data_IF_700900085071
#
_entry.id   IF_700900085071
#
_cell.length_a   1.000
_cell.length_b   1.000
_cell.length_c   1.000
_cell.angle_alpha   90.00
_cell.angle_beta   90.00
_cell.angle_gamma   90.00
#
_symmetry.space_group_name_H-M   'P 1'
#
loop_
_entity.id
_entity.type
_entity.pdbx_description
1 polymer ?
#
# COMPACT_ATOMS: atom_id res chain seq x y z
N UNK A 1 -16.70 -3.30 -11.64
CA UNK A 1 -15.55 -2.47 -12.58
C UNK A 1 -15.48 -2.96 -14.02
N UNK A 2 -14.54 -4.31 -13.63
CA UNK A 2 -14.60 -5.26 -14.85
C UNK A 2 -15.52 -5.75 -15.03
N UNK A 3 -16.88 -6.01 -14.30
CA UNK A 3 -18.32 -6.28 -15.09
C UNK A 3 -19.15 -5.12 -15.70
N UNK A 4 -18.39 -4.30 -15.58
CA UNK A 4 -19.27 -2.48 -16.28
C UNK A 4 -18.48 -2.48 -17.53
N UNK A 5 -17.50 -3.26 -18.20
CA UNK A 5 -16.17 -3.59 -19.14
C UNK A 5 -15.42 -1.97 -18.72
N UNK A 6 -14.68 -2.02 -17.44
CA UNK A 6 -13.28 -1.26 -16.97
C UNK A 6 -12.14 -2.13 -16.60
N UNK A 7 -11.39 -2.69 -16.92
CA UNK A 7 -10.48 -3.40 -17.14
C UNK A 7 -8.76 -2.26 -16.17
N UNK A 8 -8.96 -3.23 -14.67
CA UNK A 8 -8.81 -3.14 -13.45
C UNK A 8 -7.53 -3.87 -13.56
N UNK A 9 -5.93 -3.18 -12.91
CA UNK A 9 -4.61 -3.99 -12.57
C UNK A 9 -4.63 -2.98 -11.20
N UNK A 10 -4.48 -3.54 -10.19
CA UNK A 10 -3.64 -3.07 -9.11
C UNK A 10 -2.13 -3.17 -8.78
N UNK A 11 -1.42 -2.35 -8.87
CA UNK A 11 -0.06 -2.16 -8.38
C UNK A 11 -0.35 -1.86 -7.05
N UNK A 12 1.03 -2.89 -6.46
CA UNK A 12 1.18 -3.05 -4.53
C UNK A 12 1.73 -3.88 -4.04
N UNK A 13 1.74 -3.26 -2.60
CA UNK A 13 3.45 -4.13 -1.61
C UNK A 13 2.84 -5.31 -1.09
N UNK A 14 1.58 -4.98 -0.74
CA UNK A 14 1.26 -6.34 0.31
C UNK A 14 0.27 -7.22 -0.74
N UNK A 15 0.96 -8.51 -0.64
CA UNK A 15 0.73 -9.61 -2.13
C UNK A 15 -0.61 -10.52 -1.11
N UNK A 16 -0.07 -10.52 0.21
CA UNK A 16 -1.11 -11.71 1.39
C UNK A 16 -2.55 -11.00 1.15
N UNK A 17 -2.62 -9.34 1.10
CA UNK A 17 -4.06 -8.94 1.35
C UNK A 17 -4.59 -8.76 0.03
N UNK A 18 -4.13 -8.91 -0.92
CA UNK A 18 -4.71 -8.68 -2.35
C UNK A 18 -4.71 -9.82 -2.94
N UNK A 19 -4.44 -11.00 -2.57
CA UNK A 19 -4.26 -12.71 -2.66
C UNK A 19 -6.20 -12.82 -1.93
N UNK A 20 -5.90 -12.51 -0.93
CA UNK A 20 -7.22 -12.75 0.12
C UNK A 20 -8.39 -11.81 -0.27
N UNK A 21 -8.20 -10.73 -0.99
CA UNK A 21 -9.18 -9.86 -1.12
C UNK A 21 -9.83 -10.61 -2.43
N UNK A 22 -8.62 -10.84 -3.45
CA UNK A 22 -9.38 -11.81 -4.75
C UNK A 22 -9.53 -10.45 -6.02
N UNK A 23 -8.21 -10.02 -6.36
CA UNK A 23 -8.44 -8.43 -7.14
C UNK A 23 -7.99 -9.33 -8.61
N UNK A 24 -8.87 -8.88 -9.48
CA UNK A 24 -9.03 -8.94 -11.16
C UNK A 24 -7.50 -8.76 -11.69
N UNK A 25 -5.99 -8.52 -11.27
CA UNK A 25 -4.59 -8.45 -12.16
C UNK A 25 -4.12 -7.89 -10.55
N UNK A 26 -2.57 -8.25 -10.41
CA UNK A 26 -2.04 -7.85 -9.47
C UNK A 26 -0.49 -7.98 -10.10
N UNK A 27 0.11 -6.80 -10.08
CA UNK A 27 1.13 -6.33 -10.47
C UNK A 27 1.98 -6.28 -8.67
N UNK A 28 2.73 -6.97 -8.27
CA UNK A 28 3.59 -6.93 -6.99
C UNK A 28 5.10 -6.26 -7.38
N UNK A 29 5.08 -4.89 -6.40
CA UNK A 29 6.10 -4.69 -6.39
C UNK A 29 6.96 -5.15 -4.90
N UNK A 30 7.86 -5.32 -4.14
CA UNK A 30 8.50 -5.39 -3.04
C UNK A 30 8.92 -4.53 -2.49
N UNK A 31 8.05 -3.68 -2.30
CA UNK A 31 8.63 -1.96 -1.62
C UNK A 31 8.13 -1.91 -0.58
N UNK A 32 8.41 -0.59 -0.06
CA UNK A 32 7.93 -0.32 1.52
C UNK A 32 6.58 0.06 0.97
N UNK A 33 5.36 -0.57 1.16
CA UNK A 33 4.12 0.35 1.50
C UNK A 33 3.75 1.74 1.71
N UNK A 34 2.81 2.61 0.16
CA UNK A 34 2.90 3.95 0.17
C UNK A 34 4.02 4.05 -1.33
N UNK A 35 5.26 2.99 -1.95
CA UNK A 35 6.08 3.19 -3.08
C UNK A 35 5.65 2.21 -3.94
N UNK A 36 4.57 1.86 -4.10
CA UNK A 36 4.53 0.48 -5.29
C UNK A 36 4.74 0.65 -6.79
N UNK A 37 5.03 2.10 -6.95
CA UNK A 37 5.45 2.36 -8.12
C UNK A 37 6.68 3.11 -8.78
N UNK A 38 7.39 2.66 -7.31
CA UNK A 38 8.97 2.71 -8.06
C UNK A 38 9.42 3.98 -6.62
N UNK A 39 10.92 3.94 -6.60
CA UNK A 39 11.60 4.55 -5.88
C UNK A 39 11.22 6.04 -6.25
N UNK A 40 11.37 7.34 -5.12
CA UNK A 40 11.45 8.13 -5.50
C UNK A 40 12.27 8.70 -6.66
N UNK A 41 12.10 9.74 -7.51
CA UNK A 41 12.59 10.27 -8.52
C UNK A 41 13.25 9.36 -9.71
N UNK A 42 12.86 8.48 -9.60
CA UNK A 42 13.48 6.37 -10.81
C UNK A 42 12.89 7.10 -11.88
N UNK A 43 12.77 7.74 -12.57
CA UNK A 43 11.32 7.95 -13.73
C UNK A 43 11.81 6.84 -15.15
N UNK A 44 12.80 6.32 -14.63
CA UNK A 44 12.93 4.91 -15.45
C UNK A 44 12.38 3.66 -15.18
N UNK A 45 12.75 3.60 -13.58
CA UNK A 45 11.85 2.40 -13.12
C UNK A 45 10.52 2.67 -12.69
N UNK A 46 10.23 3.70 -12.53
CA UNK A 46 8.45 4.20 -12.04
C UNK A 46 7.85 3.80 -13.55
N UNK A 47 8.44 4.47 -14.68
CA UNK A 47 7.77 3.68 -16.20
C UNK A 47 8.03 2.35 -16.57
N UNK A 48 9.06 1.20 -16.07
CA UNK A 48 8.92 0.29 -16.46
C UNK A 48 7.66 -0.45 -15.37
N UNK A 49 7.57 -0.10 -14.46
CA UNK A 49 6.27 -0.76 -13.35
C UNK A 49 4.85 -0.28 -14.08
N UNK A 50 4.89 0.80 -14.94
CA UNK A 50 3.54 0.93 -15.19
C UNK A 50 3.25 0.07 -16.09
N UNK A 51 4.98 0.23 -17.53
CA UNK A 51 4.13 -0.56 -18.66
C UNK A 51 4.24 -2.43 -18.09
N UNK A 52 5.28 -2.72 -17.37
CA UNK A 52 4.17 -4.27 -16.56
C UNK A 52 2.94 -4.02 -16.58
N UNK A 53 2.72 -2.93 -15.67
CA UNK A 53 1.60 -3.48 -15.22
C UNK A 53 0.24 -3.49 -16.58
N UNK A 54 0.51 -2.54 -17.66
CA UNK A 54 -0.59 -2.29 -19.21
C UNK A 54 -0.28 -3.69 -19.29
N UNK A 55 1.08 -4.57 -19.75
CA UNK A 55 1.48 -5.83 -20.09
C UNK A 55 0.67 -6.82 -19.29
N UNK A 56 0.78 -6.31 -18.22
CA UNK A 56 -0.34 -7.25 -17.29
C UNK A 56 -1.56 -7.69 -17.82
N UNK A 57 -2.22 -6.41 -17.68
CA UNK A 57 -3.84 -6.05 -17.98
C UNK A 57 -4.13 -6.62 -19.26
N UNK A 58 -3.35 -5.98 -20.47
CA UNK A 58 -3.70 -6.78 -21.53
C UNK A 58 -3.43 -8.80 -21.55
N UNK A 59 -2.58 -9.12 -21.30
CA UNK A 59 -2.04 -10.42 -21.28
C UNK A 59 -3.04 -11.44 -20.06
N UNK A 60 -3.57 -10.91 -19.34
CA UNK A 60 -3.72 -12.17 -17.99
C UNK A 60 -5.37 -12.61 -18.40
N UNK A 61 -5.39 -14.11 -19.03
CA UNK A 61 -6.28 -14.53 -18.84
C UNK A 61 -7.62 -15.16 -18.05
N UNK A 62 -7.16 -14.73 -16.32
CA UNK A 62 -7.76 -15.06 -15.66
C UNK A 62 -7.92 -14.00 -14.38
N UNK A 63 -8.75 -13.52 -13.45
CA UNK A 63 -8.87 -12.85 -12.34
C UNK A 63 -7.84 -13.53 -11.53
N UNK A 64 -7.60 -12.93 -10.20
CA UNK A 64 -6.62 -13.27 -9.53
C UNK A 64 -4.73 -13.59 -10.21
N UNK A 65 -5.02 -13.25 -11.61
CA UNK A 65 -3.30 -13.19 -12.17
C UNK A 65 -2.49 -12.40 -11.53
N UNK A 66 -1.26 -12.90 -10.73
CA UNK A 66 -0.31 -11.91 -10.13
C UNK A 66 1.25 -11.88 -10.83
N UNK A 67 1.83 -10.88 -11.27
CA UNK A 67 3.07 -10.75 -11.73
C UNK A 67 3.73 -9.58 -10.42
N UNK A 68 5.16 -9.81 -10.98
CA UNK A 68 6.31 -9.59 -10.01
C UNK A 68 7.44 -8.59 -10.76
N UNK A 69 7.62 -7.43 -10.34
CA UNK A 69 8.49 -6.53 -10.89
C UNK A 69 10.14 -7.41 -10.35
N UNK A 70 10.77 -6.54 -11.42
CA UNK A 70 12.09 -7.37 -10.67
C UNK A 70 13.00 -5.91 -10.07
N UNK A 71 12.44 -5.39 -9.58
CA UNK A 71 13.04 -4.07 -8.99
C UNK A 71 13.25 -4.48 -7.54
N UNK A 72 14.45 -3.80 -6.97
CA UNK A 72 14.76 -4.57 -5.50
C UNK A 72 14.60 -2.67 -4.67
N UNK A 73 14.49 -2.29 -3.69
CA UNK A 73 14.48 -1.10 -2.99
C UNK A 73 15.43 -0.75 -2.38
N UNK A 74 16.51 -1.86 -1.62
CA UNK A 74 17.47 -1.15 -1.55
C UNK A 74 18.16 -2.51 -1.64
N UNK A 75 19.53 -2.48 -1.61
CA UNK A 75 20.35 -3.96 -2.02
C UNK A 75 20.26 -4.98 -0.65
N UNK A 76 19.92 -4.29 0.53
CA UNK A 76 20.46 -5.27 1.82
C UNK A 76 19.03 -4.78 2.11
N UNK A 77 17.80 -4.25 1.41
CA UNK A 77 16.26 -5.09 2.09
C UNK A 77 15.61 -4.26 3.85
N UNK A 78 16.81 -3.23 4.48
CA UNK A 78 16.77 -3.33 5.48
C UNK A 78 15.84 -2.29 6.16
N UNK A 79 15.23 -1.91 4.68
CA UNK A 79 13.50 -0.75 4.93
C UNK A 79 12.54 -2.12 6.05
N UNK A 80 12.51 -3.33 5.45
CA UNK A 80 11.85 -4.10 6.16
C UNK A 80 12.03 -3.86 7.91
N UNK A 81 13.29 -3.95 8.37
CA UNK A 81 13.39 -3.86 9.96
C UNK A 81 12.59 -2.71 10.62
N UNK A 82 12.85 -1.32 9.57
CA UNK A 82 12.72 0.21 10.25
C UNK A 82 10.93 0.05 9.71
N UNK A 83 10.73 -0.57 9.14
CA UNK A 83 8.88 0.15 8.48
C UNK A 83 8.05 -0.47 9.21
N UNK A 84 7.16 0.95 9.69
CA UNK A 84 6.35 0.42 11.13
C UNK A 84 6.90 -0.23 12.34
N UNK A 85 8.22 -0.31 12.29
CA UNK A 85 8.42 -1.27 13.63
C UNK A 85 8.08 -0.73 14.96
N UNK A 86 7.58 -2.02 15.73
CA UNK A 86 7.06 -1.98 17.21
C UNK A 86 8.07 -2.98 17.66
N UNK A 87 8.48 -1.96 18.58
CA UNK A 87 9.51 -2.99 19.85
C UNK A 87 8.81 -2.50 21.22
N UNK A 88 9.79 -2.68 22.22
CA UNK A 88 9.85 -2.70 23.95
C UNK A 88 9.77 -0.87 23.78
N UNK A 89 10.48 -0.07 22.97
CA UNK A 89 10.91 0.81 23.19
C UNK A 89 9.93 1.89 22.92
N UNK A 90 8.92 1.82 21.93
CA UNK A 90 7.64 2.43 21.39
C UNK A 90 6.24 1.53 21.78
N UNK A 91 6.26 0.64 22.36
CA UNK A 91 5.02 -0.44 21.95
C UNK A 91 3.74 0.71 23.13
N UNK A 92 4.36 0.90 24.20
CA UNK A 92 3.65 1.97 25.02
C UNK A 92 3.01 3.43 24.54
N UNK A 93 4.07 3.96 24.18
CA UNK A 93 3.93 5.27 23.39
C UNK A 93 2.43 4.73 22.46
N UNK A 94 2.76 3.95 21.60
CA UNK A 94 2.36 4.02 20.24
C UNK A 94 0.97 3.41 20.75
N UNK A 95 0.59 2.82 21.77
CA UNK A 95 -0.54 1.61 22.32
C UNK A 95 -1.81 3.15 22.97
N UNK A 96 -0.82 4.00 23.61
CA UNK A 96 -1.78 5.32 24.22
C UNK A 96 -2.26 6.44 22.80
N UNK A 97 -1.23 6.42 22.00
CA UNK A 97 -1.48 7.47 20.65
C UNK A 97 -2.67 6.54 20.21
N UNK A 98 -2.56 5.36 19.89
CA UNK A 98 -4.04 4.12 19.02
C UNK A 98 -5.15 4.86 19.98
N UNK A 99 -5.02 4.82 21.30
CA UNK A 99 -6.42 4.92 22.52
C UNK A 99 -6.71 6.64 22.41
N UNK A 100 -6.44 7.61 22.26
CA UNK A 100 -6.32 8.90 22.36
C UNK A 100 -7.35 9.34 20.62
N UNK A 101 -6.40 8.68 19.54
CA UNK A 101 -6.51 8.87 18.29
C UNK A 101 -8.86 8.15 18.10
N UNK A 102 -8.72 7.35 18.66
CA UNK A 102 -9.68 6.66 18.45
C UNK A 102 -10.94 7.06 19.43
N UNK A 103 -10.81 7.83 20.62
CA UNK A 103 -11.54 8.58 21.20
C UNK A 103 -11.78 10.04 20.56
N UNK A 104 -10.47 10.60 19.93
CA UNK A 104 -11.16 11.79 19.10
C UNK A 104 -11.54 11.70 17.93
N UNK A 105 -11.70 10.33 17.34
CA UNK A 105 -12.27 9.76 16.57
C UNK A 105 -14.02 9.61 16.61
N UNK A 106 -14.53 9.50 17.97
CA UNK A 106 -15.89 8.83 18.09
C UNK A 106 -16.14 10.30 18.36
N UNK A 107 -15.21 11.19 19.11
CA UNK A 107 -16.12 12.59 19.09
C UNK A 107 -16.21 13.36 18.21
N UNK A 108 -15.55 13.51 17.22
CA UNK A 108 -15.49 13.84 15.77
C UNK A 108 -16.75 13.34 15.59
N UNK A 109 -17.21 12.20 14.69
CA UNK A 109 -18.40 11.66 14.78
C UNK A 109 -19.41 12.31 15.42
N UNK A 110 -19.52 12.28 16.66
CA UNK A 110 -20.75 12.96 17.68
C UNK A 110 -20.48 14.10 16.75
N UNK A 111 -19.51 15.00 17.07
CA UNK A 111 -19.87 16.38 16.95
C UNK A 111 -19.95 16.48 15.04
N UNK A 112 -20.12 15.61 14.30
CA UNK A 112 -21.10 15.73 13.00
C UNK A 112 -19.20 16.33 11.80
N UNK A 113 -18.27 16.46 12.45
CA UNK A 113 -17.46 16.82 11.43
C UNK A 113 -17.21 15.78 10.14
N UNK A 114 -16.88 16.96 9.41
CA UNK A 114 -17.04 15.81 7.78
C UNK A 114 -15.39 15.28 7.79
N UNK A 115 -14.83 15.78 8.41
CA UNK A 115 -13.40 14.92 8.08
C UNK A 115 -12.70 15.17 9.69
N UNK A 116 -11.92 14.38 10.36
CA UNK A 116 -11.09 14.46 11.05
C UNK A 116 -10.20 15.01 10.78
N UNK A 117 -9.60 15.78 11.75
CA UNK A 117 -8.28 16.70 11.90
C UNK A 117 -7.36 15.32 11.13
N UNK A 118 -6.42 16.03 10.39
CA UNK A 118 -4.65 15.63 10.98
C UNK A 118 -4.60 15.61 11.67
N UNK A 119 -3.74 14.37 12.64
CA UNK A 119 -3.07 14.07 13.66
C UNK A 119 -1.69 15.21 13.94
N UNK A 120 -1.68 16.65 14.44
CA UNK A 120 -0.59 17.30 14.52
C UNK A 120 0.28 16.24 15.53
N UNK A 121 1.57 16.02 14.52
CA UNK A 121 2.93 15.66 15.67
C UNK A 121 3.14 16.67 16.57
N UNK A 122 2.19 17.46 18.31
CA UNK A 122 2.91 17.73 19.21
C UNK A 122 3.81 16.36 20.07
#
# INVERSE_FOLDING_TARGET
>A
METNGIPTVVIGSALDVVEHCGVPRYLHSDFPLGNPCGKPYDEAMQGEIIRQAMSLLESAEAANTVARTPFTWGEDCNWRDDYARIDNNNREALRLRGEARRQQQTQDKADGKLRAAMVSET
#
